data_IF_367193774060
#
_entry.id   IF_367193774060
#
_cell.length_a   1.000
_cell.length_b   1.000
_cell.length_c   1.000
_cell.angle_alpha   90.00
_cell.angle_beta   90.00
_cell.angle_gamma   90.00
#
_symmetry.space_group_name_H-M   'P 1'
#
loop_
_entity.id
_entity.type
_entity.pdbx_description
1 polymer ?
#
# COMPACT_ATOMS: atom_id res chain seq x y z
N UNK A 1 -0.08 -30.86 6.31
CA UNK A 1 -1.21 -30.62 5.39
C UNK A 1 -1.71 -29.37 5.16
N UNK A 2 -1.58 -28.44 6.32
CA UNK A 2 -2.12 -27.02 6.03
C UNK A 2 -1.00 -25.76 5.05
N UNK A 3 0.08 -26.55 5.06
CA UNK A 3 1.09 -25.53 4.83
C UNK A 3 0.91 -25.28 2.87
N UNK A 4 0.89 -26.35 2.65
CA UNK A 4 0.22 -26.51 0.77
C UNK A 4 -0.52 -25.70 -0.02
N UNK A 5 -1.61 -25.66 1.29
CA UNK A 5 -2.64 -24.64 0.14
C UNK A 5 -2.44 -22.93 0.36
N UNK A 6 -1.96 -22.68 1.54
CA UNK A 6 -1.21 -21.34 1.70
C UNK A 6 -0.58 -20.35 0.34
N UNK A 7 -0.09 -21.34 -0.30
CA UNK A 7 1.15 -21.10 -1.55
C UNK A 7 0.35 -20.83 -2.68
N UNK A 8 -0.98 -21.60 -2.96
CA UNK A 8 -1.32 -22.03 -4.12
C UNK A 8 -2.21 -20.81 -4.34
N UNK A 9 -3.06 -19.86 -4.18
CA UNK A 9 -3.94 -18.98 -4.08
C UNK A 9 -3.04 -17.44 -4.71
N UNK A 10 -2.27 -17.06 -3.12
CA UNK A 10 -1.25 -16.23 -3.08
C UNK A 10 0.02 -16.16 -4.46
N UNK A 11 0.47 -17.35 -5.04
CA UNK A 11 0.77 -17.52 -6.25
C UNK A 11 0.21 -17.29 -7.63
N UNK A 12 -1.22 -17.64 -7.43
CA UNK A 12 -2.34 -17.53 -8.73
C UNK A 12 -2.59 -15.85 -8.71
N UNK A 13 -2.45 -14.88 -7.25
CA UNK A 13 -2.33 -13.73 -7.25
C UNK A 13 -1.46 -12.93 -7.53
N UNK A 14 -0.46 -13.02 -7.77
CA UNK A 14 0.76 -12.83 -7.77
C UNK A 14 1.25 -12.60 -9.66
N UNK A 15 0.95 -13.78 -9.97
CA UNK A 15 0.70 -14.21 -11.73
C UNK A 15 -0.11 -12.98 -12.09
N UNK A 16 -1.21 -13.39 -11.75
CA UNK A 16 -2.33 -12.49 -12.36
C UNK A 16 -2.33 -11.08 -12.11
N UNK A 17 -2.00 -10.03 -10.82
CA UNK A 17 -1.41 -9.10 -11.18
C UNK A 17 -0.32 -8.51 -11.63
N UNK A 18 1.03 -9.35 -11.70
CA UNK A 18 1.98 -8.99 -12.62
C UNK A 18 1.39 -9.04 -14.21
N UNK A 19 1.11 -9.70 -14.52
CA UNK A 19 0.29 -10.07 -15.73
C UNK A 19 -0.83 -8.55 -16.17
N UNK A 20 -1.59 -8.38 -15.21
CA UNK A 20 -2.58 -7.25 -14.93
C UNK A 20 -1.87 -5.67 -15.24
N UNK A 21 -0.91 -5.60 -14.91
CA UNK A 21 0.18 -4.31 -14.50
C UNK A 21 0.99 -3.86 -15.75
N UNK A 22 1.31 -5.27 -15.89
CA UNK A 22 2.30 -5.56 -17.40
C UNK A 22 1.52 -4.88 -19.27
N UNK A 23 0.04 -5.42 -18.48
CA UNK A 23 -0.39 -4.94 -19.79
C UNK A 23 -1.61 -3.91 -19.45
N UNK A 24 -1.70 -3.01 -18.58
CA UNK A 24 -2.41 -1.93 -18.32
C UNK A 24 -2.26 -1.16 -17.41
N UNK A 25 -1.25 -0.96 -16.77
CA UNK A 25 -0.60 -0.43 -15.37
C UNK A 25 0.03 0.73 -16.35
N UNK A 26 -1.01 2.08 -16.27
CA UNK A 26 -0.16 3.30 -17.44
C UNK A 26 1.22 3.18 -17.10
N UNK A 27 2.82 3.75 -17.65
CA UNK A 27 3.87 4.06 -17.66
C UNK A 27 3.83 5.13 -17.21
N UNK A 28 2.51 6.36 -16.76
CA UNK A 28 2.71 7.62 -15.89
C UNK A 28 2.40 7.28 -14.35
N UNK A 29 2.24 5.84 -14.04
CA UNK A 29 2.08 5.60 -12.72
C UNK A 29 3.56 5.54 -12.02
N UNK A 30 4.37 6.15 -11.24
CA UNK A 30 6.13 6.08 -11.40
C UNK A 30 5.59 6.19 -9.72
N UNK A 31 4.67 6.15 -8.50
CA UNK A 31 4.87 6.01 -7.60
C UNK A 31 4.21 4.43 -7.05
N UNK A 32 2.71 4.14 -7.78
CA UNK A 32 1.59 3.50 -7.91
C UNK A 32 1.74 1.90 -9.02
N UNK A 33 3.45 1.35 -8.74
CA UNK A 33 3.89 0.52 -9.67
C UNK A 33 3.78 -1.27 -9.09
N UNK A 34 4.12 -1.62 -10.05
CA UNK A 34 4.31 -3.17 -8.99
C UNK A 34 5.52 -3.41 -8.32
N UNK A 35 6.38 -2.42 -8.29
CA UNK A 35 7.57 -2.49 -7.42
C UNK A 35 6.85 -1.67 -5.96
N UNK A 36 5.87 -1.12 -5.82
CA UNK A 36 4.82 -0.50 -4.69
C UNK A 36 4.30 -1.35 -4.41
N UNK A 37 3.60 -2.24 -5.37
CA UNK A 37 2.48 -3.31 -4.77
C UNK A 37 3.74 -4.31 -4.04
N UNK A 38 4.97 -4.91 -4.71
CA UNK A 38 5.48 -5.81 -4.32
C UNK A 38 6.07 -5.52 -2.38
N UNK A 39 6.53 -3.88 -2.31
CA UNK A 39 6.86 -3.58 -1.24
C UNK A 39 5.73 -3.58 -0.42
N UNK A 40 4.22 -3.36 -0.66
CA UNK A 40 3.45 -3.30 0.31
C UNK A 40 3.19 -5.09 0.71
N UNK A 41 2.98 -5.81 -0.03
CA UNK A 41 3.02 -7.26 0.30
C UNK A 41 3.91 -7.86 1.02
N UNK A 42 5.47 -7.61 1.18
CA UNK A 42 6.78 -7.99 1.63
C UNK A 42 6.43 -7.53 2.81
N UNK A 43 5.98 -5.51 3.33
CA UNK A 43 5.77 -5.10 4.54
C UNK A 43 4.61 -5.93 5.33
N UNK A 44 3.45 -5.86 4.80
CA UNK A 44 2.23 -6.49 5.14
C UNK A 44 2.50 -7.93 5.79
N UNK A 45 3.43 -8.71 4.93
CA UNK A 45 3.85 -10.12 5.48
C UNK A 45 4.45 -9.92 7.25
N UNK A 46 5.42 -9.09 6.72
CA UNK A 46 6.47 -8.91 7.79
C UNK A 46 5.86 -8.36 9.37
N UNK A 47 4.77 -7.25 9.02
CA UNK A 47 4.33 -6.60 9.74
C UNK A 47 3.14 -7.84 10.75
N UNK A 48 2.29 -8.17 9.50
CA UNK A 48 1.45 -9.13 10.32
C UNK A 48 1.75 -10.43 10.93
N UNK A 49 3.05 -11.08 10.31
CA UNK A 49 3.62 -12.37 11.16
C UNK A 49 3.96 -11.48 12.93
N UNK A 50 4.67 -10.47 12.44
CA UNK A 50 5.37 -10.34 14.11
C UNK A 50 4.50 -9.71 15.07
N UNK A 51 2.82 -9.33 14.68
CA UNK A 51 1.77 -8.73 15.41
C UNK A 51 1.29 -9.74 15.60
N UNK A 52 1.15 -10.80 15.58
CA UNK A 52 0.44 -12.29 15.67
C UNK A 52 -0.57 -12.41 14.88
N UNK A 53 -0.96 -12.28 13.67
CA UNK A 53 -1.82 -12.24 13.13
C UNK A 53 -1.59 -14.06 12.74
N UNK A 54 -3.01 -14.62 12.70
CA UNK A 54 -2.63 -16.09 12.34
C UNK A 54 -2.81 -16.47 10.96
N UNK A 55 -2.14 -17.66 10.27
CA UNK A 55 -1.98 -18.07 9.14
C UNK A 55 -3.10 -17.80 8.14
N UNK A 56 -4.81 -17.72 8.64
CA UNK A 56 -5.85 -16.95 7.49
C UNK A 56 -5.93 -15.58 7.30
N UNK A 57 -5.74 -15.01 8.83
CA UNK A 57 -5.57 -13.56 8.76
C UNK A 57 -4.82 -13.10 7.49
N UNK A 58 -3.44 -14.04 7.59
CA UNK A 58 -2.08 -13.46 7.38
C UNK A 58 -2.38 -13.68 5.58
N UNK A 59 -3.16 -14.78 4.90
CA UNK A 59 -3.43 -15.39 3.96
C UNK A 59 -4.34 -13.96 3.00
N UNK A 60 -6.00 -13.88 4.22
CA UNK A 60 -6.58 -12.50 3.30
C UNK A 60 -5.72 -11.00 3.90
N UNK A 61 -5.15 -11.10 4.06
CA UNK A 61 -4.35 -9.44 4.59
C UNK A 61 -3.28 -9.72 3.01
N UNK A 62 -2.51 -10.58 2.56
CA UNK A 62 -1.89 -10.56 1.20
C UNK A 62 -2.86 -10.42 0.05
N UNK A 63 -3.52 -11.76 0.41
CA UNK A 63 -4.70 -11.35 -0.78
C UNK A 63 -5.13 -10.20 -1.15
N UNK A 64 -5.30 -8.94 -0.39
CA UNK A 64 -6.08 -7.61 0.18
C UNK A 64 -4.40 -6.66 -0.70
N UNK A 65 -3.15 -7.13 0.02
CA UNK A 65 -2.26 -6.17 -0.52
C UNK A 65 -1.96 -6.28 -1.75
N UNK A 66 -2.06 -7.43 -2.25
CA UNK A 66 -2.00 -7.82 -4.18
C UNK A 66 -2.57 -7.16 -4.62
N UNK A 67 -3.90 -6.71 -4.12
CA UNK A 67 -4.89 -6.55 -4.90
C UNK A 67 -5.15 -4.69 -4.68
N UNK A 68 -4.73 -4.12 -3.44
CA UNK A 68 -5.01 -2.54 -2.76
C UNK A 68 -4.98 -1.45 -3.84
N UNK A 69 -3.90 -1.81 -5.19
CA UNK A 69 -3.63 -0.60 -5.92
C UNK A 69 -4.28 -1.13 -7.66
N UNK A 70 -4.97 -2.08 -7.83
CA UNK A 70 -5.43 -2.97 -8.90
C UNK A 70 -5.78 -2.67 -9.75
N UNK A 71 -6.83 -0.99 -9.19
CA UNK A 71 -8.04 -0.33 -9.65
C UNK A 71 -6.94 0.85 -10.13
N UNK A 72 -5.99 1.18 -10.12
CA UNK A 72 -5.22 2.06 -10.62
C UNK A 72 -5.27 1.85 -12.18
N UNK A 73 -5.60 0.72 -12.55
CA UNK A 73 -5.53 0.46 -14.01
C UNK A 73 -6.63 0.78 -14.35
N UNK A 74 -7.66 1.42 -14.27
CA UNK A 74 -8.75 1.94 -14.73
C UNK A 74 -8.68 2.95 -14.42
N UNK A 75 -9.00 3.73 -13.09
CA UNK A 75 -8.91 5.10 -12.63
C UNK A 75 -8.28 4.90 -11.53
N UNK A 76 -8.05 6.74 -11.76
CA UNK A 76 -6.78 7.24 -10.27
C UNK A 76 -7.33 7.89 -9.05
N UNK A 77 -8.69 8.22 -9.55
CA UNK A 77 -9.64 8.43 -7.84
C UNK A 77 -10.59 7.43 -7.65
N UNK A 78 -10.78 6.90 -6.35
CA UNK A 78 -11.56 5.78 -6.27
C UNK A 78 -11.27 4.45 -6.60
N UNK A 79 -10.08 4.54 -7.16
CA UNK A 79 -9.66 3.03 -7.31
C UNK A 79 -9.86 1.73 -6.44
N UNK A 80 -9.70 1.87 -5.44
CA UNK A 80 -10.08 0.70 -4.09
C UNK A 80 -11.45 0.26 -4.93
N UNK A 81 -12.29 0.85 -4.93
CA UNK A 81 -13.70 0.55 -5.39
C UNK A 81 -13.45 -0.67 -6.47
N UNK A 82 -12.51 -0.11 -7.44
CA UNK A 82 -12.51 -1.19 -9.02
C UNK A 82 -11.57 -2.02 -8.42
N UNK A 83 -10.49 -2.06 -7.48
CA UNK A 83 -9.78 -2.64 -6.69
C UNK A 83 -10.23 -3.92 -6.08
N UNK A 84 -11.22 -3.28 -5.23
CA UNK A 84 -12.38 -4.60 -4.62
C UNK A 84 -13.12 -5.19 -6.12
N UNK A 85 -13.68 -5.12 -7.11
CA UNK A 85 -14.21 -5.30 -7.73
C UNK A 85 -13.07 -6.51 -8.48
N UNK A 86 -12.27 -6.44 -9.08
CA UNK A 86 -10.71 -6.97 -9.48
C UNK A 86 -10.68 -8.28 -8.40
N UNK A 87 -10.86 -7.92 -7.45
CA UNK A 87 -10.35 -8.89 -6.50
C UNK A 87 -11.30 -9.97 -6.70
N UNK A 88 -12.79 -9.32 -5.87
CA UNK A 88 -13.54 -10.14 -5.87
C UNK A 88 -13.94 -11.00 -6.86
N UNK A 89 -13.79 -10.87 -8.32
CA UNK A 89 -13.94 -11.36 -9.46
C UNK A 89 -12.94 -12.59 -9.87
N UNK A 90 -11.59 -12.40 -9.38
CA UNK A 90 -10.83 -13.17 -9.36
C UNK A 90 -10.46 -14.65 -8.08
N UNK A 91 -10.98 -14.12 -7.07
CA UNK A 91 -11.03 -14.99 -5.61
C UNK A 91 -12.46 -15.87 -6.13
N UNK A 92 -13.78 -15.24 -6.73
CA UNK A 92 -14.89 -16.11 -6.73
C UNK A 92 -14.25 -17.35 -8.29
N UNK A 93 -13.76 -16.78 -9.32
CA UNK A 93 -13.48 -17.38 -10.77
C UNK A 93 -12.32 -18.70 -9.91
N UNK A 94 -11.68 -18.67 -8.78
CA UNK A 94 -10.58 -19.49 -7.86
C UNK A 94 -11.15 -20.06 -6.87
N UNK A 95 -12.84 -19.96 -6.66
CA UNK A 95 -13.56 -20.52 -5.42
C UNK A 95 -13.48 -20.06 -3.95
N UNK A 96 -12.47 -19.28 -3.97
CA UNK A 96 -12.42 -19.01 -2.47
C UNK A 96 -13.68 -17.98 -2.20
N UNK A 97 -13.43 -18.75 -0.32
CA UNK A 97 -14.85 -18.55 0.12
C UNK A 97 -15.61 -17.30 0.00
N UNK A 98 -16.64 -16.76 -0.27
CA UNK A 98 -17.63 -15.60 0.06
C UNK A 98 -17.15 -14.63 1.46
N UNK A 99 -17.60 -15.44 2.23
CA UNK A 99 -16.78 -15.01 4.08
C UNK A 99 -15.89 -14.22 3.71
N UNK A 100 -14.80 -14.86 3.24
CA UNK A 100 -13.38 -14.58 3.45
C UNK A 100 -13.13 -13.45 2.35
N UNK A 101 -13.81 -13.38 0.85
CA UNK A 101 -13.65 -12.61 -0.19
C UNK A 101 -14.35 -11.02 0.74
N UNK A 102 -15.49 -10.97 1.27
CA UNK A 102 -16.15 -9.51 1.87
C UNK A 102 -14.94 -8.88 3.19
N UNK A 103 -13.87 -10.18 3.67
CA UNK A 103 -12.95 -9.61 4.66
C UNK A 103 -11.79 -9.27 3.64
N UNK A 104 -11.57 -9.57 2.84
CA UNK A 104 -10.24 -9.36 1.82
C UNK A 104 -10.46 -7.99 1.05
N UNK A 105 -11.80 -7.53 0.67
CA UNK A 105 -12.57 -6.54 0.38
C UNK A 105 -12.79 -5.31 1.69
N UNK A 106 -12.98 -6.06 2.80
CA UNK A 106 -13.05 -5.01 3.70
C UNK A 106 -11.20 -3.92 4.21
N UNK A 107 -10.72 -5.39 4.03
CA UNK A 107 -9.14 -4.40 4.28
C UNK A 107 -8.66 -3.97 3.03
N UNK A 108 -8.97 -3.99 2.04
CA UNK A 108 -8.31 -3.22 0.99
C UNK A 108 -9.17 -2.01 1.02
N UNK A 109 -10.70 -2.03 1.30
CA UNK A 109 -11.47 -0.99 1.70
C UNK A 109 -10.73 0.12 2.96
N UNK A 110 -9.65 -0.09 3.37
CA UNK A 110 -9.02 0.34 4.60
C UNK A 110 -8.19 1.34 4.07
N UNK A 111 -7.49 0.83 2.84
CA UNK A 111 -6.47 1.47 2.12
C UNK A 111 -6.82 3.18 1.53
N UNK A 112 -7.66 3.39 1.81
CA UNK A 112 -8.14 4.53 1.36
C UNK A 112 -7.53 5.63 2.62
N UNK A 113 -7.01 7.04 2.16
CA UNK A 113 -6.33 7.23 2.70
C UNK A 113 -7.11 7.96 4.19
N UNK A 114 -8.26 8.43 4.15
CA UNK A 114 -9.19 9.06 4.67
C UNK A 114 -9.28 7.99 5.99
N UNK A 115 -9.45 6.44 5.47
CA UNK A 115 -10.15 5.70 6.81
C UNK A 115 -8.73 5.59 8.10
N UNK A 116 -9.86 4.89 8.67
CA UNK A 116 -9.34 4.82 10.29
C UNK A 116 -9.19 3.41 10.38
N UNK A 117 -8.22 2.39 10.65
CA UNK A 117 -8.49 1.39 11.09
C UNK A 117 -8.82 0.49 12.23
N UNK A 118 -9.74 -0.40 12.30
CA UNK A 118 -10.22 -0.52 13.39
C UNK A 118 -10.15 -2.00 14.11
N UNK A 119 -9.60 -2.58 13.69
CA UNK A 119 -8.79 -3.87 14.05
C UNK A 119 -7.76 -4.26 13.50
N UNK A 120 -6.53 -5.25 14.13
CA UNK A 120 -4.84 -5.44 13.97
C UNK A 120 -4.98 -5.51 12.47
N UNK A 121 -5.35 -6.18 11.30
CA UNK A 121 -5.31 -6.80 10.06
C UNK A 121 -5.42 -5.51 9.32
N UNK A 122 -6.16 -4.72 9.59
CA UNK A 122 -6.42 -3.27 9.33
C UNK A 122 -5.37 -2.12 9.53
N UNK A 123 -5.30 -2.41 10.70
CA UNK A 123 -3.81 -1.70 11.11
C UNK A 123 -2.53 -2.07 10.27
N UNK A 124 -2.21 -3.61 10.07
CA UNK A 124 -0.88 -3.80 9.17
C UNK A 124 -1.30 -3.58 7.76
N UNK A 125 -2.28 -3.72 7.39
CA UNK A 125 -2.41 -3.09 5.64
C UNK A 125 -1.91 -1.69 5.98
N UNK A 126 -2.75 -0.63 6.39
CA UNK A 126 -2.49 0.95 6.68
C UNK A 126 -0.93 1.03 7.23
N UNK A 127 0.34 0.50 7.83
CA UNK A 127 1.37 0.37 7.79
C UNK A 127 2.24 -0.01 6.67
N UNK A 128 1.76 -0.77 6.31
CA UNK A 128 2.42 -2.07 4.79
C UNK A 128 2.24 -0.56 4.05
N UNK A 129 1.32 -0.32 3.78
CA UNK A 129 1.22 0.78 2.66
C UNK A 129 1.86 1.56 2.61
N UNK A 130 1.99 2.49 3.77
CA UNK A 130 2.67 4.17 3.96
C UNK A 130 3.89 3.61 4.62
N UNK A 131 4.21 2.17 4.16
CA UNK A 131 5.61 1.76 4.62
C UNK A 131 6.95 2.36 4.56
N UNK A 132 6.47 3.01 3.45
CA UNK A 132 8.14 4.04 2.10
C UNK A 132 8.44 4.87 2.86
N UNK A 133 7.36 5.93 4.20
CA UNK A 133 8.02 6.91 4.99
C UNK A 133 8.91 6.66 5.99
N UNK A 134 9.54 4.88 6.45
CA UNK A 134 9.82 4.71 7.34
C UNK A 134 10.69 4.07 6.50
N UNK A 135 11.55 4.47 5.16
CA UNK A 135 12.44 3.59 4.36
C UNK A 135 13.31 5.10 4.05
N UNK A 136 14.80 4.30 3.38
CA UNK A 136 15.59 5.32 2.62
C UNK A 136 15.07 6.12 1.33
N UNK A 137 14.32 4.90 0.76
CA UNK A 137 14.06 5.40 -0.48
C UNK A 137 12.39 6.36 -0.47
N UNK A 138 12.18 7.13 0.33
CA UNK A 138 11.05 8.01 0.35
C UNK A 138 11.40 9.04 -0.37
N UNK A 139 12.38 9.85 -0.80
CA UNK A 139 12.78 10.81 -1.58
C UNK A 139 12.38 10.63 -3.08
N UNK A 140 12.69 9.31 -3.22
CA UNK A 140 12.29 8.68 -4.64
C UNK A 140 11.12 8.41 -4.79
N UNK A 141 10.55 7.55 -3.94
CA UNK A 141 8.99 7.58 -4.11
C UNK A 141 8.21 8.78 -4.27
N UNK A 142 8.19 9.61 -3.25
CA UNK A 142 7.35 10.58 -3.40
C UNK A 142 7.63 11.43 -4.47
N UNK A 143 9.00 11.94 -5.22
CA UNK A 143 9.17 12.57 -6.67
C UNK A 143 8.47 11.55 -7.44
N UNK A 144 7.93 10.03 -7.39
CA UNK A 144 7.06 9.37 -8.60
C UNK A 144 5.41 10.04 -8.30
N UNK A 145 5.00 10.27 -6.86
CA UNK A 145 4.14 10.58 -6.49
C UNK A 145 3.80 12.18 -6.85
N UNK A 146 4.57 12.79 -6.61
CA UNK A 146 4.46 14.36 -7.25
C UNK A 146 4.19 14.15 -8.57
N UNK A 147 4.94 13.62 -9.49
CA UNK A 147 4.90 13.05 -11.04
C UNK A 147 3.03 12.73 -11.33
N UNK A 148 2.53 11.91 -10.82
CA UNK A 148 1.51 11.51 -10.84
C UNK A 148 0.11 12.31 -10.84
N UNK A 149 0.23 13.05 -9.31
CA UNK A 149 -0.64 14.49 -8.94
C UNK A 149 -0.25 15.29 -9.64
N UNK A 150 0.85 15.71 -10.63
CA UNK A 150 0.43 16.57 -11.63
C UNK A 150 -0.40 15.90 -12.99
N UNK A 151 0.36 13.86 -13.20
CA UNK A 151 -0.72 14.00 -14.28
C UNK A 151 -1.98 13.92 -14.60
N UNK A 152 -2.76 13.02 -13.25
CA UNK A 152 -3.76 12.31 -13.21
C UNK A 152 -4.48 12.80 -12.07
N UNK A 153 -3.94 14.72 -11.55
CA UNK A 153 -4.90 15.52 -10.19
C UNK A 153 -4.60 16.72 -10.83
N UNK A 154 -3.88 17.22 -12.10
CA UNK A 154 -3.14 18.44 -12.32
C UNK A 154 -2.94 19.63 -11.26
N UNK A 155 -2.33 18.54 -10.17
CA UNK A 155 -1.39 19.73 -8.88
C UNK A 155 0.05 19.44 -9.05
N UNK A 156 0.09 20.84 -8.96
CA UNK A 156 1.27 21.18 -9.58
C UNK A 156 1.62 22.51 -7.99
N UNK A 157 3.05 22.15 -7.80
CA UNK A 157 3.47 22.42 -6.49
C UNK A 157 5.11 22.81 -7.07
N UNK A 158 5.51 23.90 -6.36
CA UNK A 158 6.67 24.46 -6.57
C UNK A 158 7.66 23.60 -5.17
N UNK A 159 8.83 23.38 -5.33
CA UNK A 159 9.84 22.45 -4.59
C UNK A 159 9.53 22.80 -3.17
N UNK A 160 9.14 24.29 -2.48
CA UNK A 160 8.90 24.27 -1.33
C UNK A 160 7.60 23.77 -0.89
N UNK A 161 6.86 24.13 -1.44
CA UNK A 161 5.17 23.75 -1.16
C UNK A 161 5.34 22.10 -1.16
N UNK A 162 6.16 21.33 -2.61
CA UNK A 162 6.66 20.14 -2.19
C UNK A 162 7.24 19.46 -0.59
N UNK A 163 7.81 20.40 -0.24
CA UNK A 163 8.60 19.98 0.64
C UNK A 163 7.90 20.10 1.90
N UNK A 164 6.68 21.53 1.86
CA UNK A 164 6.31 21.60 2.65
C UNK A 164 4.86 20.16 2.93
N UNK A 165 4.06 19.74 1.55
CA UNK A 165 3.17 18.46 1.83
C UNK A 165 3.80 17.16 2.16
N UNK A 166 5.59 17.04 1.87
CA UNK A 166 5.86 16.00 2.79
C UNK A 166 6.09 16.09 4.43
N UNK A 167 6.44 17.27 4.34
CA UNK A 167 6.73 17.43 6.31
C UNK A 167 5.40 17.07 6.61
N UNK A 168 3.97 17.87 6.20
CA UNK A 168 3.07 17.93 6.32
C UNK A 168 2.55 16.43 6.63
N UNK A 169 2.40 15.53 5.64
CA UNK A 169 2.45 14.17 5.52
C UNK A 169 2.87 13.30 6.74
N UNK A 170 4.35 13.24 6.33
CA UNK A 170 5.39 12.76 7.86
C UNK A 170 4.79 13.04 9.46
N UNK A 171 4.27 14.30 9.55
CA UNK A 171 4.43 14.50 10.79
C UNK A 171 2.67 14.18 11.13
N UNK A 172 1.72 13.78 10.17
CA UNK A 172 0.47 13.91 10.69
C UNK A 172 0.16 12.17 10.74
N UNK A 173 0.88 11.49 10.01
CA UNK A 173 0.24 10.21 10.28
C UNK A 173 1.46 9.66 10.78
N UNK A 174 1.08 8.22 11.43
CA UNK A 174 1.65 7.67 11.95
C UNK A 174 1.63 5.54 12.16
N UNK A 175 2.70 5.01 12.14
CA UNK A 175 2.27 3.50 12.54
C UNK A 175 1.75 3.29 13.74
N UNK A 176 0.45 2.19 13.06
CA UNK A 176 -0.75 1.90 14.28
C UNK A 176 -0.02 0.81 14.85
N UNK A 177 0.53 -0.18 14.40
CA UNK A 177 0.96 -1.13 14.97
C UNK A 177 2.22 -1.25 15.67
N UNK A 178 2.25 -1.79 17.07
CA UNK A 178 3.68 -1.16 17.63
C UNK A 178 4.77 -2.09 16.56
N UNK A 179 5.29 -2.98 16.09
CA UNK A 179 6.03 -3.62 15.46
C UNK A 179 6.36 -2.37 13.68
N UNK A 180 5.42 -1.74 13.71
CA UNK A 180 5.72 -1.47 12.73
C UNK A 180 6.31 0.29 12.74
N UNK A 181 5.85 0.48 13.84
CA UNK A 181 6.35 1.34 14.95
C UNK A 181 7.47 1.39 15.02
N UNK A 182 7.96 0.08 15.87
CA UNK A 182 9.79 -0.30 16.31
C UNK A 182 10.83 0.13 14.89
N UNK A 183 10.25 -0.61 13.48
CA UNK A 183 11.21 -0.79 12.60
C UNK A 183 11.26 0.28 11.61
N UNK A 184 10.49 1.28 11.71
CA UNK A 184 9.88 2.82 10.79
C UNK A 184 10.06 3.70 11.73
N UNK A 185 10.30 4.14 12.95
CA UNK A 185 9.81 5.01 13.48
C UNK A 185 11.09 6.05 13.25
N UNK A 186 12.66 5.76 13.46
CA UNK A 186 13.55 6.03 13.71
C UNK A 186 14.14 6.83 12.19
N UNK A 187 13.70 5.95 11.13
CA UNK A 187 14.18 6.37 9.67
C UNK A 187 12.96 7.59 9.25
N UNK A 188 11.80 7.30 9.53
CA UNK A 188 11.05 8.13 9.54
C UNK A 188 11.33 9.45 9.82
N UNK A 189 11.49 9.63 10.78
CA UNK A 189 12.11 10.91 11.73
C UNK A 189 13.04 11.42 10.85
N UNK A 190 14.54 10.82 10.64
CA UNK A 190 15.54 11.18 9.78
C UNK A 190 15.06 11.51 8.37
N UNK A 191 13.92 10.96 7.57
CA UNK A 191 13.36 11.85 6.86
C UNK A 191 12.64 12.95 6.95
N UNK A 192 12.06 13.17 7.82
CA UNK A 192 11.61 14.66 8.32
C UNK A 192 12.29 15.54 8.42
N UNK A 193 13.61 14.98 9.60
CA UNK A 193 14.46 15.88 9.53
C UNK A 193 15.76 16.48 8.40
N UNK A 194 15.76 15.60 7.17
CA UNK A 194 16.15 16.31 6.08
C UNK A 194 15.48 17.36 5.45
N UNK A 195 13.95 16.64 5.74
CA UNK A 195 13.06 17.74 4.60
C UNK A 195 12.50 19.69 5.27
N UNK A 196 12.74 19.39 6.53
CA UNK A 196 12.90 20.26 6.99
C UNK A 196 14.37 20.90 6.89
N UNK A 197 15.17 20.56 6.90
CA UNK A 197 16.76 21.50 6.26
C UNK A 197 16.40 21.93 5.16
N UNK A 198 16.08 20.77 4.33
CA UNK A 198 15.78 21.52 2.72
C UNK A 198 15.07 22.72 2.97
N UNK A 199 13.86 23.05 3.55
CA UNK A 199 12.90 24.12 3.44
C UNK A 199 13.97 25.46 4.32
N UNK A 200 14.63 24.96 5.05
CA UNK A 200 14.87 26.07 6.22
C UNK A 200 15.77 27.18 4.61
N UNK A 201 15.64 28.50 4.96
CA UNK A 201 15.94 29.43 4.38
C UNK A 201 17.55 29.47 4.20
N UNK A 202 18.15 29.74 2.86
CA UNK A 202 20.03 29.55 2.93
C UNK A 202 19.96 30.98 3.03
#
# INVERSE_FOLDING_TARGET
MKALFMSGILKKVEDFIEDLFEKKLSLDLKYHDLSHTKNVVEAAKDIGKNSGLTEDELEMLLLAAWFHDSGFTEIYTGHEEISIKICSNFLRLHNYPEEKIEKVNSIIKTTIVSSIPDNLIEMVIKDADISYMGKKIFFTKSLGLRHEWDKYLGKQYSEDEWLQNNIDFLSANKFYTPYANKIFKEQKQINLNKLKKQLEPK
#
